data_IF_865055568785
#
_entry.id   IF_865055568785
#
_cell.length_a   1.000
_cell.length_b   1.000
_cell.length_c   1.000
_cell.angle_alpha   90.00
_cell.angle_beta   90.00
_cell.angle_gamma   90.00
#
_symmetry.space_group_name_H-M   'P 1'
#
loop_
_entity.id
_entity.type
_entity.pdbx_description
1 polymer ?
#
# COMPACT_ATOMS: atom_id res chain seq x y z
N UNK A 1 -15.84 -9.44 -22.77
CA UNK A 1 -16.36 -10.41 -21.38
C UNK A 1 -16.82 -9.24 -20.87
N UNK A 2 -17.89 -9.77 -20.34
CA UNK A 2 -19.15 -8.81 -18.80
C UNK A 2 -18.31 -9.00 -17.77
N UNK A 3 -18.15 -7.76 -17.05
CA UNK A 3 -17.51 -8.38 -15.68
C UNK A 3 -18.25 -7.42 -14.05
N UNK A 4 -18.19 -7.87 -13.47
CA UNK A 4 -18.91 -7.08 -12.25
C UNK A 4 -17.47 -7.06 -11.27
N UNK A 5 -17.01 -5.84 -11.22
CA UNK A 5 -16.07 -5.82 -9.95
C UNK A 5 -16.70 -4.80 -8.70
N UNK A 6 -16.90 -6.33 -7.65
CA UNK A 6 -17.14 -5.33 -6.28
C UNK A 6 -16.25 -5.14 -5.18
N UNK A 7 -16.41 -3.41 -4.78
CA UNK A 7 -15.54 -3.03 -4.09
C UNK A 7 -14.89 -1.70 -4.81
N UNK A 8 -15.18 -0.79 -5.03
CA UNK A 8 -14.86 0.57 -5.96
C UNK A 8 -13.36 1.22 -4.72
N UNK A 9 -12.60 0.65 -3.95
CA UNK A 9 -11.42 1.16 -3.67
C UNK A 9 -10.27 0.89 -4.47
N UNK A 10 -8.96 0.82 -3.96
CA UNK A 10 -7.78 1.05 -5.03
C UNK A 10 -7.72 0.14 -5.76
N UNK A 11 -7.65 -1.38 -5.03
CA UNK A 11 -7.59 -2.38 -6.20
C UNK A 11 -8.80 -2.63 -7.21
N UNK A 12 -9.83 -2.12 -6.68
CA UNK A 12 -11.31 -2.94 -7.38
C UNK A 12 -11.57 -1.81 -8.54
N UNK A 13 -10.90 0.05 -8.18
CA UNK A 13 -11.02 0.62 -8.97
C UNK A 13 -10.23 0.82 -9.98
N UNK A 14 -8.99 0.44 -9.81
CA UNK A 14 -7.43 0.38 -10.76
C UNK A 14 -7.75 -1.10 -12.08
N UNK A 15 -8.00 -1.83 -11.37
CA UNK A 15 -8.57 -3.24 -12.01
C UNK A 15 -9.68 -3.19 -12.91
N UNK A 16 -10.98 -2.53 -12.42
CA UNK A 16 -12.06 -1.97 -13.38
C UNK A 16 -11.13 -1.50 -14.73
N UNK A 17 -11.22 -0.33 -14.11
CA UNK A 17 -10.97 0.97 -15.20
C UNK A 17 -9.83 0.16 -16.15
N UNK A 18 -8.36 -1.03 -15.49
CA UNK A 18 -7.62 -1.10 -16.91
C UNK A 18 -8.02 -2.48 -17.73
N UNK A 19 -8.88 -3.25 -16.99
CA UNK A 19 -9.72 -4.74 -17.81
C UNK A 19 -10.86 -3.46 -18.68
N UNK A 20 -11.44 -2.68 -18.27
CA UNK A 20 -12.60 -1.79 -19.49
C UNK A 20 -11.25 -1.24 -20.56
N UNK A 21 -10.38 -1.05 -20.26
CA UNK A 21 -9.18 0.20 -21.10
C UNK A 21 -8.70 -1.40 -22.12
N UNK A 22 -7.94 -2.95 -21.64
CA UNK A 22 -8.33 -3.45 -22.59
C UNK A 22 -9.32 -4.44 -23.04
N UNK A 23 -10.55 -4.02 -22.97
CA UNK A 23 -11.71 -4.00 -24.15
C UNK A 23 -12.62 -5.21 -23.45
N UNK A 24 -12.41 -4.85 -21.93
CA UNK A 24 -14.03 -5.90 -21.19
C UNK A 24 -14.75 -4.79 -20.89
N UNK A 25 -16.12 -5.57 -21.20
CA UNK A 25 -17.12 -4.35 -19.83
C UNK A 25 -17.27 -4.60 -18.61
N UNK A 26 -17.29 -3.76 -18.11
CA UNK A 26 -16.90 -3.78 -16.78
C UNK A 26 -17.73 -2.82 -15.76
N UNK A 27 -19.11 -3.67 -15.20
CA UNK A 27 -19.52 -2.77 -14.09
C UNK A 27 -18.56 -2.36 -12.44
N UNK A 28 -18.44 -2.00 -12.33
CA UNK A 28 -18.00 -1.50 -10.87
C UNK A 28 -18.50 -0.77 -9.72
N UNK A 29 -19.27 -2.05 -8.48
CA UNK A 29 -20.09 -1.76 -7.83
C UNK A 29 -19.53 -1.68 -6.28
N UNK A 30 -19.98 -0.58 -5.73
CA UNK A 30 -19.64 0.19 -4.35
C UNK A 30 -21.23 0.40 -3.31
N UNK A 31 -21.12 -0.24 -2.17
CA UNK A 31 -22.17 0.18 -1.25
C UNK A 31 -21.99 1.83 -0.98
N UNK A 32 -21.17 2.55 -1.30
CA UNK A 32 -20.90 3.81 -0.90
C UNK A 32 -21.46 4.91 -2.06
N UNK A 33 -22.93 5.28 -1.84
CA UNK A 33 -23.82 6.35 -2.93
C UNK A 33 -22.61 7.32 -3.17
N UNK A 34 -22.46 7.76 -2.27
CA UNK A 34 -21.45 9.17 -2.45
C UNK A 34 -20.32 8.54 -2.95
N UNK A 35 -19.65 7.54 -2.90
CA UNK A 35 -17.98 7.30 -4.11
C UNK A 35 -18.78 6.69 -5.56
N UNK A 36 -19.85 6.76 -5.69
CA UNK A 36 -20.30 6.29 -7.01
C UNK A 36 -21.25 6.86 -7.98
N UNK A 37 -21.83 8.25 -6.74
CA UNK A 37 -22.16 9.76 -7.69
C UNK A 37 -20.85 10.51 -7.76
N UNK A 38 -19.71 9.86 -6.74
CA UNK A 38 -18.51 11.33 -7.70
C UNK A 38 -17.89 10.19 -8.62
N UNK A 39 -17.71 9.00 -8.69
CA UNK A 39 -17.28 8.19 -9.91
C UNK A 39 -17.91 8.84 -11.51
N UNK A 40 -19.70 9.10 -11.14
CA UNK A 40 -20.46 9.05 -12.67
C UNK A 40 -20.29 10.40 -12.79
N UNK A 41 -19.46 11.24 -12.12
CA UNK A 41 -19.51 12.78 -12.23
C UNK A 41 -17.98 12.94 -12.77
N UNK A 42 -16.97 12.13 -12.88
CA UNK A 42 -15.43 12.11 -12.87
C UNK A 42 -14.62 12.25 -11.93
N UNK A 43 -15.17 12.53 -10.64
CA UNK A 43 -14.18 12.38 -9.34
C UNK A 43 -13.87 11.29 -8.98
N UNK A 44 -12.86 10.95 -9.11
CA UNK A 44 -11.63 9.83 -8.36
C UNK A 44 -11.70 9.93 -6.81
N UNK A 45 -11.83 8.95 -6.03
CA UNK A 45 -11.22 8.64 -4.55
C UNK A 45 -10.53 8.35 -4.30
N UNK A 46 -9.70 7.95 -5.18
CA UNK A 46 -8.31 7.35 -4.92
C UNK A 46 -7.18 8.27 -5.81
N UNK A 47 -5.91 8.47 -5.12
CA UNK A 47 -4.64 9.30 -6.02
C UNK A 47 -4.05 8.19 -6.81
N UNK A 48 -4.28 8.38 -8.05
CA UNK A 48 -3.15 6.85 -8.74
C UNK A 48 -3.31 7.73 -9.78
N UNK A 49 -1.93 8.25 -10.30
CA UNK A 49 -1.67 9.15 -11.57
C UNK A 49 -2.13 8.41 -12.86
N UNK A 50 -2.84 9.30 -13.53
CA UNK A 50 -3.10 8.78 -14.85
C UNK A 50 -4.89 7.94 -14.81
N UNK A 51 -5.17 7.46 -13.68
CA UNK A 51 -6.53 6.72 -13.30
C UNK A 51 -8.07 7.60 -13.76
N UNK A 52 -7.73 8.55 -14.05
CA UNK A 52 -8.85 9.77 -14.25
C UNK A 52 -9.03 9.89 -15.80
N UNK A 53 -7.94 9.54 -16.21
CA UNK A 53 -7.87 9.56 -17.49
C UNK A 53 -8.62 8.24 -18.27
N UNK A 54 -7.97 6.96 -17.75
CA UNK A 54 -8.77 6.39 -18.03
C UNK A 54 -10.34 5.49 -17.50
N UNK A 55 -10.68 6.46 -16.59
CA UNK A 55 -11.68 6.09 -15.88
C UNK A 55 -12.69 6.82 -17.06
N UNK A 56 -12.47 7.96 -17.40
CA UNK A 56 -12.75 9.27 -18.38
C UNK A 56 -13.44 8.49 -20.06
N UNK A 57 -12.36 8.15 -20.59
CA UNK A 57 -12.10 7.42 -21.72
C UNK A 57 -13.50 6.58 -21.78
N UNK A 58 -13.11 5.11 -20.68
CA UNK A 58 -13.73 3.96 -20.88
C UNK A 58 -15.32 4.39 -20.15
N UNK A 59 -15.51 5.54 -19.45
CA UNK A 59 -17.07 5.85 -19.10
C UNK A 59 -17.68 6.37 -20.31
N UNK A 60 -16.98 7.19 -20.75
CA UNK A 60 -17.51 7.81 -22.03
C UNK A 60 -18.12 6.81 -22.86
N UNK A 61 -17.61 5.80 -23.69
CA UNK A 61 -17.72 4.77 -24.44
C UNK A 61 -18.75 3.49 -23.97
N UNK A 62 -19.05 3.68 -22.16
CA UNK A 62 -20.02 2.64 -21.88
C UNK A 62 -19.00 1.29 -21.03
N UNK A 63 -17.73 1.68 -21.61
CA UNK A 63 -17.22 0.09 -20.92
C UNK A 63 -16.78 0.06 -19.65
N UNK A 64 -16.61 0.86 -19.09
CA UNK A 64 -16.64 1.12 -17.80
C UNK A 64 -18.30 2.11 -17.28
N UNK A 65 -18.73 1.32 -16.32
CA UNK A 65 -20.03 1.53 -15.57
C UNK A 65 -19.86 1.86 -14.13
N UNK A 66 -20.55 2.72 -13.11
CA UNK A 66 -20.36 2.55 -11.87
C UNK A 66 -22.08 2.28 -11.39
N UNK A 67 -22.27 1.61 -10.39
CA UNK A 67 -23.54 1.32 -9.62
C UNK A 67 -23.46 1.03 -8.11
N UNK A 68 -24.31 1.29 -7.23
CA UNK A 68 -24.69 0.31 -5.88
C UNK A 68 -25.37 -0.60 -6.11
N UNK A 69 -26.04 -1.18 -7.17
CA UNK A 69 -26.95 -2.31 -7.15
C UNK A 69 -25.96 -3.38 -7.63
N UNK A 70 -25.30 -4.28 -6.79
CA UNK A 70 -25.16 -5.64 -7.22
C UNK A 70 -25.83 -6.42 -8.02
N UNK A 71 -27.31 -6.28 -7.68
CA UNK A 71 -28.03 -7.61 -8.29
C UNK A 71 -28.72 -6.99 -9.96
N UNK A 72 -28.19 -5.09 -10.16
CA UNK A 72 -28.15 -4.78 -11.39
C UNK A 72 -27.33 -5.32 -12.26
N UNK A 73 -25.82 -5.17 -11.76
CA UNK A 73 -25.66 -5.43 -12.29
C UNK A 73 -24.38 -7.30 -12.76
N UNK A 74 -25.18 -7.58 -12.19
CA UNK A 74 -24.90 -9.22 -11.89
C UNK A 74 -26.04 -9.67 -13.60
N UNK A 75 -26.77 -8.93 -13.80
CA UNK A 75 -27.64 -9.55 -14.72
C UNK A 75 -27.16 -9.81 -16.34
N UNK A 76 -25.94 -8.82 -16.52
CA UNK A 76 -25.11 -9.19 -17.93
C UNK A 76 -24.05 -10.24 -17.58
N UNK A 77 -23.30 -10.11 -16.43
CA UNK A 77 -22.24 -10.10 -16.29
C UNK A 77 -21.57 -11.80 -15.91
N UNK A 78 -20.91 -12.68 -15.99
CA UNK A 78 -20.78 -14.39 -16.29
C UNK A 78 -19.13 -13.92 -14.95
N UNK A 79 -18.54 -13.14 -14.90
CA UNK A 79 -17.68 -13.12 -14.31
C UNK A 79 -18.00 -11.97 -12.84
N UNK A 80 -17.40 -12.55 -11.86
CA UNK A 80 -17.94 -11.18 -10.40
C UNK A 80 -16.26 -11.16 -9.88
N UNK A 81 -16.10 -10.29 -9.85
CA UNK A 81 -14.54 -9.67 -8.92
C UNK A 81 -14.78 -9.16 -7.67
N UNK A 82 -14.63 -9.83 -6.77
CA UNK A 82 -14.64 -9.14 -5.08
C UNK A 82 -13.10 -8.68 -4.96
N UNK A 83 -13.14 -7.71 -4.89
CA UNK A 83 -12.19 -6.50 -4.79
C UNK A 83 -12.30 -5.50 -3.60
N UNK A 84 -13.54 -6.37 -2.50
CA UNK A 84 -13.38 -5.35 -1.30
C UNK A 84 -12.47 -5.88 -0.18
N UNK A 85 -12.55 -4.12 0.66
CA UNK A 85 -11.39 -4.49 1.52
C UNK A 85 -11.22 -5.63 2.44
N UNK A 86 -10.16 -5.99 3.16
CA UNK A 86 -9.57 -7.05 4.16
C UNK A 86 -8.81 -6.23 5.42
N UNK A 87 -9.63 -5.39 5.95
CA UNK A 87 -8.64 -4.34 6.81
C UNK A 87 -8.07 -5.81 7.99
N UNK A 88 -7.08 -5.30 9.30
CA UNK A 88 -6.84 -6.06 10.14
C UNK A 88 -8.07 -6.07 11.24
N UNK A 89 -8.18 -7.22 11.86
CA UNK A 89 -9.06 -7.57 13.04
C UNK A 89 -8.01 -7.28 14.04
N UNK A 90 -8.64 -7.41 15.35
CA UNK A 90 -7.70 -7.29 16.65
C UNK A 90 -6.82 -7.93 17.00
N UNK A 91 -6.77 -9.25 16.31
CA UNK A 91 -6.02 -10.37 16.85
C UNK A 91 -4.78 -10.49 15.31
N UNK A 92 -5.04 -9.20 14.78
CA UNK A 92 -3.93 -9.26 13.29
C UNK A 92 -4.51 -10.08 12.12
N UNK A 93 -5.67 -10.89 12.53
CA UNK A 93 -6.26 -11.52 11.10
C UNK A 93 -6.83 -10.52 10.12
N UNK A 94 -6.86 -11.36 9.08
CA UNK A 94 -7.82 -10.42 7.99
C UNK A 94 -9.62 -10.68 8.15
N UNK A 95 -9.98 -9.38 8.31
CA UNK A 95 -11.58 -9.38 8.65
C UNK A 95 -12.18 -10.00 7.53
N UNK A 96 -12.51 -10.53 7.05
CA UNK A 96 -13.63 -11.45 6.09
C UNK A 96 -15.20 -11.15 5.62
N UNK A 97 -15.49 -10.35 6.77
CA UNK A 97 -16.93 -9.99 6.33
C UNK A 97 -17.68 -9.33 5.84
N UNK A 98 -16.70 -8.62 5.20
CA UNK A 98 -16.87 -7.89 3.66
C UNK A 98 -17.46 -8.81 2.37
N UNK A 99 -16.08 -9.59 2.38
CA UNK A 99 -15.94 -10.70 1.20
C UNK A 99 -16.92 -11.78 1.33
N UNK A 100 -17.58 -11.75 2.39
CA UNK A 100 -18.16 -13.10 3.03
C UNK A 100 -19.92 -12.34 2.29
N UNK A 101 -20.11 -11.39 2.78
CA UNK A 101 -21.30 -10.48 2.33
C UNK A 101 -21.40 -10.44 1.07
N UNK A 102 -20.60 -9.72 0.23
CA UNK A 102 -20.37 -9.65 -1.43
C UNK A 102 -20.61 -11.62 -1.65
N UNK A 103 -20.08 -12.66 -1.23
CA UNK A 103 -20.33 -13.94 -1.51
C UNK A 103 -22.12 -14.67 -1.40
N UNK A 104 -22.45 -13.67 -0.34
CA UNK A 104 -23.29 -14.07 0.06
C UNK A 104 -25.17 -13.42 -1.30
N UNK A 105 -25.01 -12.31 -1.06
CA UNK A 105 -25.07 -11.31 -2.53
C UNK A 105 -25.65 -12.13 -3.55
N UNK A 106 -24.53 -12.65 -3.99
CA UNK A 106 -24.09 -13.43 -5.17
C UNK A 106 -24.97 -14.55 -5.09
N UNK A 107 -24.65 -15.40 -4.25
CA UNK A 107 -25.39 -16.49 -4.06
C UNK A 107 -26.80 -16.20 -4.21
N UNK A 108 -27.35 -15.16 -3.62
CA UNK A 108 -28.75 -14.34 -3.66
C UNK A 108 -29.51 -14.25 -5.02
N UNK A 109 -28.47 -13.63 -5.63
CA UNK A 109 -29.16 -13.38 -6.72
C UNK A 109 -28.35 -13.83 -8.18
N UNK A 110 -27.19 -14.41 -8.48
CA UNK A 110 -26.89 -15.55 -9.54
C UNK A 110 -28.24 -16.15 -9.80
N UNK A 111 -28.39 -16.18 -11.22
CA UNK A 111 -29.19 -16.58 -12.20
C UNK A 111 -28.73 -17.66 -13.11
N UNK A 112 -27.16 -17.34 -13.44
CA UNK A 112 -26.72 -18.30 -14.54
C UNK A 112 -24.97 -18.73 -14.16
N UNK A 113 -24.66 -19.64 -14.87
CA UNK A 113 -23.32 -20.01 -14.35
C UNK A 113 -22.43 -18.78 -15.07
N UNK A 114 -21.56 -19.04 -13.26
CA UNK A 114 -20.44 -17.70 -13.38
C UNK A 114 -19.22 -18.32 -12.77
N UNK A 115 -18.31 -17.18 -12.92
CA UNK A 115 -16.63 -17.27 -12.15
C UNK A 115 -16.69 -16.43 -11.43
N UNK A 116 -16.64 -16.81 -10.11
CA UNK A 116 -16.49 -15.89 -8.95
C UNK A 116 -15.12 -15.60 -8.49
N UNK A 117 -14.25 -14.62 -8.78
CA UNK A 117 -12.81 -14.20 -8.44
C UNK A 117 -12.60 -13.52 -6.98
N UNK A 118 -12.00 -13.86 -5.84
CA UNK A 118 -11.45 -13.20 -5.17
C UNK A 118 -10.11 -12.04 -5.36
N UNK A 119 -9.97 -11.68 -5.57
CA UNK A 119 -8.95 -10.58 -5.80
C UNK A 119 -8.47 -10.01 -4.62
N UNK A 120 -9.18 -9.64 -3.19
CA UNK A 120 -9.06 -9.27 -2.42
C UNK A 120 -8.05 -9.81 -1.81
N UNK A 121 -6.76 -9.78 -1.23
CA UNK A 121 -5.68 -10.27 -0.36
C UNK A 121 -6.56 -10.96 0.84
N UNK A 122 -6.51 -12.00 0.82
CA UNK A 122 -7.56 -13.21 1.74
C UNK A 122 -6.55 -14.51 2.16
N UNK A 123 -7.12 -14.59 3.48
CA UNK A 123 -6.48 -15.46 3.99
C UNK A 123 -6.80 -17.01 3.33
N UNK A 124 -5.63 -18.19 3.15
CA UNK A 124 -5.83 -19.68 2.56
C UNK A 124 -7.11 -19.92 2.73
N UNK A 125 -8.00 -20.48 2.24
CA UNK A 125 -9.01 -21.30 2.47
C UNK A 125 -10.13 -20.63 2.29
N UNK A 126 -10.00 -19.23 2.07
CA UNK A 126 -11.08 -18.13 2.10
C UNK A 126 -11.54 -18.43 0.85
N UNK A 127 -11.72 -19.37 -0.32
CA UNK A 127 -12.03 -19.21 -1.69
C UNK A 127 -13.69 -20.45 -1.20
N UNK A 128 -12.89 -21.44 0.38
CA UNK A 128 -13.63 -22.36 0.50
C UNK A 128 -14.88 -21.88 1.16
N UNK A 129 -14.44 -20.60 2.14
CA UNK A 129 -15.59 -19.98 2.85
C UNK A 129 -16.91 -18.71 1.46
N UNK A 130 -15.94 -18.92 0.90
CA UNK A 130 -16.91 -17.75 -0.42
C UNK A 130 -17.70 -19.04 -1.02
N UNK A 131 -17.33 -20.11 -1.39
CA UNK A 131 -18.19 -21.48 -1.83
C UNK A 131 -19.19 -21.61 -0.67
N UNK A 132 -19.11 -21.85 0.17
CA UNK A 132 -19.68 -22.40 1.14
C UNK A 132 -20.62 -21.14 1.57
N UNK A 133 -20.37 -19.86 1.58
CA UNK A 133 -21.57 -18.92 1.31
C UNK A 133 -22.34 -18.56 0.39
N UNK A 134 -21.75 -18.79 -1.08
CA UNK A 134 -22.82 -19.10 -1.94
C UNK A 134 -23.83 -20.48 -1.77
N UNK A 135 -23.22 -21.30 -1.45
CA UNK A 135 -24.17 -22.32 -1.93
C UNK A 135 -25.11 -22.53 -0.83
N UNK A 136 -24.86 -21.89 0.14
CA UNK A 136 -25.83 -21.65 1.69
C UNK A 136 -27.29 -20.99 0.78
N UNK A 137 -27.29 -20.07 0.26
CA UNK A 137 -27.91 -18.85 -0.94
C UNK A 137 -28.63 -19.72 -2.01
N UNK A 138 -27.75 -20.72 -2.65
CA UNK A 138 -28.44 -21.28 -3.53
C UNK A 138 -29.23 -22.28 -3.06
N UNK A 139 -28.81 -23.35 -2.04
CA UNK A 139 -29.69 -24.30 -1.20
C UNK A 139 -30.69 -23.70 -0.65
N UNK A 140 -31.12 -21.98 0.29
CA UNK A 140 -31.97 -21.13 0.51
C UNK A 140 -32.91 -20.86 -0.35
N UNK A 141 -32.86 -20.62 -1.95
CA UNK A 141 -33.49 -20.50 -2.67
C UNK A 141 -33.39 -21.65 -3.43
N UNK A 142 -33.90 -22.58 -3.16
CA UNK A 142 -34.00 -24.29 -3.88
C UNK A 142 -33.51 -24.38 -5.60
N UNK A 143 -32.28 -23.67 -6.00
CA UNK A 143 -31.95 -23.70 -7.06
C UNK A 143 -30.25 -24.54 -7.22
N UNK A 144 -30.00 -25.00 -8.13
CA UNK A 144 -29.13 -25.49 -8.51
C UNK A 144 -28.02 -24.55 -9.78
N UNK A 145 -26.83 -24.09 -9.45
CA UNK A 145 -26.70 -23.15 -10.70
C UNK A 145 -25.05 -23.23 -10.64
N UNK A 146 -24.44 -23.46 -11.86
CA UNK A 146 -23.45 -24.29 -11.67
C UNK A 146 -22.05 -23.30 -11.48
N UNK A 147 -21.20 -23.26 -10.61
CA UNK A 147 -19.97 -21.64 -10.54
C UNK A 147 -18.55 -22.34 -10.25
N UNK A 148 -17.73 -21.21 -10.43
CA UNK A 148 -16.50 -21.51 -9.82
C UNK A 148 -16.17 -20.59 -9.21
N UNK A 149 -15.14 -21.06 -8.47
CA UNK A 149 -14.26 -19.72 -7.40
C UNK A 149 -13.25 -19.75 -7.23
N UNK A 150 -12.64 -18.95 -7.91
CA UNK A 150 -10.86 -18.42 -8.54
C UNK A 150 -10.03 -17.40 -7.30
N UNK A 151 -8.94 -17.98 -7.41
CA UNK A 151 -8.58 -16.69 -6.36
C UNK A 151 -6.85 -16.14 -7.25
N UNK A 152 -7.44 -14.66 -7.71
CA UNK A 152 -6.52 -13.45 -8.34
C UNK A 152 -6.24 -12.35 -7.68
N UNK A 153 -5.08 -12.87 -6.80
CA UNK A 153 -4.13 -11.89 -5.97
C UNK A 153 -3.52 -10.80 -7.11
N UNK A 154 -3.90 -9.34 -6.33
CA UNK A 154 -2.87 -8.31 -7.20
C UNK A 154 -1.52 -8.17 -6.78
N UNK A 155 -0.89 -7.17 -7.42
CA UNK A 155 0.30 -6.68 -6.94
C UNK A 155 0.88 -5.67 -7.31
N UNK A 156 0.02 -4.57 -7.13
CA UNK A 156 -0.02 -3.55 -7.67
C UNK A 156 0.65 -2.74 -6.33
N UNK A 157 1.36 -1.50 -7.26
CA UNK A 157 1.94 -0.62 -6.09
C UNK A 157 1.16 0.44 -6.42
N UNK A 158 0.74 1.03 -5.49
CA UNK A 158 0.10 2.38 -5.21
C UNK A 158 1.25 3.68 -5.88
N UNK A 159 0.48 4.85 -6.76
CA UNK A 159 1.28 5.46 -7.59
C UNK A 159 1.81 5.19 -8.75
N UNK A 160 1.89 3.47 -9.07
CA UNK A 160 2.44 2.56 -10.26
C UNK A 160 1.39 1.59 -10.98
N UNK A 161 0.36 1.41 -10.00
CA UNK A 161 -0.50 0.63 -10.33
C UNK A 161 -1.39 0.23 -11.69
N UNK A 162 -1.42 1.17 -12.33
CA UNK A 162 -1.43 0.99 -13.66
C UNK A 162 -0.81 0.50 -14.52
N UNK A 163 0.32 1.21 -14.32
CA UNK A 163 1.74 0.68 -15.30
C UNK A 163 1.81 -1.04 -14.33
N UNK A 164 1.69 -1.48 -13.24
CA UNK A 164 1.39 -2.75 -13.33
C UNK A 164 0.65 -3.42 -13.43
N UNK A 165 -0.27 -2.86 -13.19
CA UNK A 165 -1.94 -3.63 -14.25
C UNK A 165 -1.64 -4.15 -15.38
N UNK A 166 -1.89 -2.98 -16.35
CA UNK A 166 -1.12 -3.04 -17.88
C UNK A 166 -0.14 -3.95 -18.35
N UNK A 167 0.86 -3.76 -17.87
CA UNK A 167 2.32 -4.61 -18.02
C UNK A 167 2.64 -5.29 -17.17
N UNK A 168 2.17 -6.41 -16.31
CA UNK A 168 2.55 -7.27 -15.29
C UNK A 168 3.43 -7.72 -15.51
N UNK A 169 4.49 -8.02 -14.58
CA UNK A 169 5.56 -9.19 -14.96
C UNK A 169 5.10 -10.45 -14.65
N UNK A 170 4.24 -10.65 -13.96
CA UNK A 170 3.14 -11.88 -13.58
C UNK A 170 2.21 -11.79 -13.50
N UNK A 171 0.99 -12.45 -14.00
CA UNK A 171 -0.39 -12.32 -13.23
C UNK A 171 -0.67 -14.34 -12.69
N UNK A 172 -0.97 -14.04 -11.54
CA UNK A 172 -1.27 -15.41 -10.61
C UNK A 172 -2.59 -15.47 -10.58
N UNK A 173 -2.80 -17.06 -10.94
CA UNK A 173 -4.23 -17.49 -11.29
C UNK A 173 -4.52 -18.98 -10.65
N UNK A 174 -5.33 -19.02 -9.15
CA UNK A 174 -5.70 -20.19 -8.66
C UNK A 174 -6.85 -20.59 -9.16
N UNK A 175 -7.01 -22.09 -9.82
CA UNK A 175 -8.00 -22.57 -9.66
C UNK A 175 -8.07 -23.89 -9.81
N UNK A 176 -9.43 -24.18 -9.33
CA UNK A 176 -9.23 -25.55 -9.37
C UNK A 176 -9.84 -26.68 -10.65
N UNK A 177 -10.81 -26.12 -11.70
CA UNK A 177 -11.70 -26.56 -12.41
C UNK A 177 -10.88 -26.11 -14.10
N UNK A 178 -11.18 -26.78 -14.97
CA UNK A 178 -10.75 -26.19 -16.42
C UNK A 178 -11.47 -25.22 -16.49
N UNK A 179 -12.56 -25.01 -16.83
CA UNK A 179 -13.61 -24.10 -17.31
C UNK A 179 -13.42 -22.79 -16.66
N UNK A 180 -13.05 -22.23 -15.33
CA UNK A 180 -12.48 -21.69 -14.39
C UNK A 180 -10.85 -21.02 -15.37
N UNK A 181 -10.09 -21.84 -15.89
CA UNK A 181 -9.02 -21.53 -16.51
C UNK A 181 -9.15 -21.14 -17.49
N UNK A 182 -10.27 -21.69 -18.44
CA UNK A 182 -9.94 -21.14 -19.57
C UNK A 182 -10.57 -19.57 -19.56
N UNK A 183 -11.51 -19.45 -18.87
CA UNK A 183 -12.11 -18.29 -18.82
C UNK A 183 -11.24 -16.85 -18.22
N UNK A 184 -10.25 -17.27 -17.30
CA UNK A 184 -9.00 -16.59 -16.80
C UNK A 184 -8.33 -16.57 -17.80
N UNK A 185 -7.84 -17.23 -18.60
CA UNK A 185 -7.28 -17.54 -20.12
C UNK A 185 -7.75 -16.61 -21.01
N UNK A 186 -8.93 -16.41 -21.09
CA UNK A 186 -9.55 -15.34 -22.06
C UNK A 186 -9.64 -14.06 -21.55
N UNK A 187 -9.62 -13.98 -20.10
CA UNK A 187 -9.54 -12.41 -19.41
C UNK A 187 -8.62 -12.09 -19.30
N UNK A 188 -7.47 -12.74 -19.58
CA UNK A 188 -6.06 -12.11 -19.46
C UNK A 188 -5.13 -12.49 -21.21
N UNK A 189 -6.16 -12.95 -22.15
CA UNK A 189 -5.39 -12.85 -23.29
C UNK A 189 -4.57 -11.57 -23.59
N UNK A 190 -5.53 -10.14 -23.66
CA UNK A 190 -4.47 -9.10 -24.04
C UNK A 190 -3.31 -8.88 -23.44
N UNK A 191 -2.69 -9.01 -21.89
CA UNK A 191 -1.98 -8.41 -21.08
C UNK A 191 -0.73 -10.33 -21.95
N UNK A 192 -1.30 -11.27 -22.37
CA UNK A 192 -0.36 -12.17 -22.16
C UNK A 192 0.30 -12.08 -23.30
N UNK A 193 -0.63 -11.65 -24.39
CA UNK A 193 0.01 -11.51 -26.24
C UNK A 193 0.84 -9.97 -25.87
N UNK A 194 0.63 -9.16 -24.52
CA UNK A 194 2.07 -8.57 -24.38
C UNK A 194 2.93 -8.66 -23.76
N UNK A 195 3.49 -9.89 -23.35
CA UNK A 195 4.37 -10.37 -22.80
C UNK A 195 4.48 -10.85 -21.57
N UNK A 196 2.95 -10.78 -20.85
CA UNK A 196 2.97 -11.30 -19.14
C UNK A 196 2.63 -12.47 -19.18
N UNK A 197 3.28 -13.22 -17.94
CA UNK A 197 3.31 -14.54 -17.36
C UNK A 197 1.83 -14.61 -16.86
N UNK A 198 1.06 -15.90 -17.79
CA UNK A 198 0.23 -15.78 -17.02
C UNK A 198 0.64 -17.69 -16.03
N UNK A 199 0.34 -17.67 -14.59
CA UNK A 199 1.10 -18.77 -13.91
C UNK A 199 -0.47 -19.18 -12.85
N UNK A 200 -0.69 -20.57 -13.48
CA UNK A 200 -1.55 -21.35 -12.80
C UNK A 200 -1.10 -22.08 -11.96
N UNK A 201 -2.23 -21.78 -10.73
CA UNK A 201 -1.73 -23.23 -9.61
C UNK A 201 -3.11 -23.46 -8.72
N UNK A 202 -3.04 -23.78 -7.72
CA UNK A 202 -3.86 -24.40 -6.99
C UNK A 202 -5.00 -23.07 -6.43
N UNK A 203 -6.04 -23.20 -5.98
CA UNK A 203 -6.53 -21.93 -5.36
C UNK A 203 -5.97 -21.45 -4.01
N UNK A 204 -5.36 -22.67 -2.80
CA UNK A 204 -4.79 -22.23 -1.72
C UNK A 204 -3.59 -21.69 -1.93
N UNK A 205 -2.76 -22.18 -3.53
CA UNK A 205 -1.54 -22.02 -3.56
C UNK A 205 -1.68 -20.24 -3.65
N UNK A 206 -2.33 -19.65 -4.63
CA UNK A 206 -2.25 -18.42 -5.08
C UNK A 206 -2.67 -17.21 -4.16
N UNK A 207 -3.87 -18.06 -2.78
CA UNK A 207 -4.06 -16.83 -1.79
C UNK A 207 -2.62 -17.43 -1.12
N UNK A 208 -1.89 -18.32 -0.93
CA UNK A 208 -0.76 -18.07 0.01
C UNK A 208 0.14 -17.34 -0.67
N UNK A 209 0.30 -17.64 -2.35
CA UNK A 209 1.76 -16.61 -2.87
C UNK A 209 1.68 -15.36 -2.74
N UNK A 210 0.57 -14.73 -2.24
CA UNK A 210 0.26 -13.17 -2.10
C UNK A 210 0.87 -12.76 -0.88
N UNK A 211 0.53 -13.34 0.06
CA UNK A 211 1.14 -13.52 1.61
C UNK A 211 2.71 -13.60 1.69
N UNK A 212 3.21 -14.22 1.05
CA UNK A 212 4.50 -14.54 0.81
C UNK A 212 5.79 -14.02 0.47
N UNK A 213 4.98 -13.06 -0.68
CA UNK A 213 5.31 -12.73 -1.80
C UNK A 213 5.51 -11.18 -0.85
N UNK A 214 4.37 -10.92 -0.26
CA UNK A 214 4.70 -9.44 0.54
C UNK A 214 5.32 -9.42 1.77
N UNK A 215 5.55 -10.80 2.61
CA UNK A 215 5.98 -10.90 3.43
C UNK A 215 7.65 -11.04 3.05
N UNK A 216 8.40 -11.47 2.10
CA UNK A 216 9.50 -11.38 1.55
C UNK A 216 10.01 -9.99 1.55
N UNK A 217 9.17 -9.16 0.80
CA UNK A 217 9.59 -7.99 0.73
C UNK A 217 10.18 -7.23 1.71
N UNK A 218 9.07 -7.19 2.78
CA UNK A 218 9.03 -6.53 4.13
C UNK A 218 10.08 -7.35 5.05
N UNK A 219 10.58 -8.57 4.69
CA UNK A 219 11.49 -9.06 5.63
C UNK A 219 13.18 -8.32 4.75
N UNK A 220 13.21 -8.04 3.50
CA UNK A 220 13.91 -7.01 2.60
C UNK A 220 14.53 -6.24 3.52
N UNK A 221 13.26 -5.33 3.61
CA UNK A 221 13.10 -3.87 4.01
C UNK A 221 13.90 -4.06 5.27
N UNK A 222 13.16 -4.91 6.65
CA UNK A 222 13.59 -5.31 7.55
C UNK A 222 15.08 -5.63 8.00
N UNK A 223 15.70 -6.61 7.01
CA UNK A 223 16.74 -7.39 7.00
C UNK A 223 17.84 -5.98 6.83
N UNK A 224 17.69 -4.93 6.11
CA UNK A 224 18.63 -3.92 5.42
C UNK A 224 18.34 -2.97 6.56
N UNK A 225 17.61 -2.64 7.37
CA UNK A 225 17.02 -2.00 8.30
C UNK A 225 18.10 -2.30 9.65
N UNK A 226 18.24 -3.77 9.89
CA UNK A 226 19.34 -4.58 10.86
C UNK A 226 20.33 -4.13 10.19
N UNK A 227 20.90 -4.57 9.01
CA UNK A 227 21.91 -4.66 9.17
C UNK A 227 22.69 -3.00 9.34
N UNK A 228 21.66 -2.09 8.52
CA UNK A 228 22.43 -0.60 8.54
C UNK A 228 22.71 -0.01 10.30
N UNK A 229 21.67 -0.98 11.34
CA UNK A 229 22.15 0.16 12.67
C UNK A 229 23.39 -1.10 13.04
N UNK A 230 23.41 -1.72 12.14
CA UNK A 230 25.00 -2.83 12.82
C UNK A 230 25.91 -1.67 11.88
N UNK A 231 25.73 -1.38 10.53
CA UNK A 231 26.94 -0.30 9.99
C UNK A 231 26.89 1.18 10.78
N UNK A 232 26.06 1.17 11.25
CA UNK A 232 26.42 2.52 12.16
C UNK A 232 26.92 2.78 13.38
N UNK A 233 26.91 1.09 14.18
CA UNK A 233 27.68 0.93 15.09
C UNK A 233 29.08 0.44 14.99
N UNK A 234 29.15 -0.04 13.56
CA UNK A 234 30.72 -0.35 13.02
C UNK A 234 31.63 0.78 12.08
N UNK A 235 31.17 1.77 12.12
CA UNK A 235 31.52 2.55 11.36
C UNK A 235 31.60 2.57 9.75
N UNK A 236 30.11 1.90 9.20
CA UNK A 236 30.46 0.90 7.70
C UNK A 236 29.22 1.85 7.32
N UNK A 237 29.48 2.25 5.86
CA UNK A 237 28.64 2.84 5.15
C UNK A 237 27.22 1.65 4.36
N UNK A 238 26.20 1.53 5.07
CA UNK A 238 25.54 0.72 4.23
C UNK A 238 25.05 1.05 3.01
N UNK A 239 24.96 1.81 2.58
CA UNK A 239 24.85 2.42 0.94
C UNK A 239 25.85 1.18 0.22
N UNK A 240 27.24 1.22 0.59
CA UNK A 240 28.43 0.47 -0.23
C UNK A 240 28.00 -1.13 0.11
N UNK A 241 27.52 -1.33 1.22
CA UNK A 241 27.02 -2.90 1.93
C UNK A 241 26.16 -2.99 0.92
N UNK A 242 25.01 -2.65 0.82
CA UNK A 242 23.96 -2.35 0.07
C UNK A 242 24.28 -2.34 -1.84
N UNK A 243 25.15 -1.79 -2.35
CA UNK A 243 25.61 -2.35 -3.20
C UNK A 243 26.36 -3.34 -3.79
N UNK A 244 27.33 -3.77 -2.46
CA UNK A 244 28.22 -4.84 -2.92
C UNK A 244 27.07 -6.31 -2.80
N UNK A 245 26.17 -6.15 -2.20
CA UNK A 245 25.11 -7.44 -2.31
C UNK A 245 23.92 -7.35 -2.97
N UNK A 246 23.58 -6.48 -3.87
CA UNK A 246 22.93 -6.10 -4.39
C UNK A 246 23.29 -6.50 -6.05
N UNK A 247 24.56 -6.47 -6.33
CA UNK A 247 24.90 -6.85 -7.74
C UNK A 247 24.80 -8.65 -7.96
N UNK A 248 24.61 -9.31 -6.50
CA UNK A 248 24.67 -10.45 -6.78
C UNK A 248 23.33 -10.54 -7.59
N UNK A 249 23.21 -11.34 -8.95
CA UNK A 249 22.10 -11.71 -8.95
C UNK A 249 20.72 -13.16 -8.56
N UNK A 250 21.42 -13.22 -7.15
CA UNK A 250 20.40 -14.44 -6.72
C UNK A 250 20.06 -13.57 -5.34
N UNK A 251 20.57 -12.59 -5.16
CA UNK A 251 19.58 -11.46 -4.00
C UNK A 251 18.47 -10.35 -4.92
N UNK A 252 19.65 -9.74 -6.18
CA UNK A 252 19.12 -8.52 -6.97
C UNK A 252 18.54 -7.31 -5.66
N UNK A 253 18.64 -6.03 -6.31
CA UNK A 253 18.88 -4.74 -6.20
C UNK A 253 17.22 -4.21 -5.26
N UNK A 254 16.24 -4.73 -5.44
CA UNK A 254 14.51 -4.00 -5.58
C UNK A 254 14.63 -4.59 -3.42
N UNK A 255 13.98 -3.73 -2.93
CA UNK A 255 13.78 -4.13 -1.90
C UNK A 255 14.69 -3.49 -1.07
N UNK A 256 15.95 -3.67 -1.12
CA UNK A 256 17.34 -3.28 -0.20
C UNK A 256 17.40 -1.90 0.33
N UNK A 257 16.59 -1.50 0.41
CA UNK A 257 17.03 0.24 1.10
C UNK A 257 16.88 0.62 2.58
N UNK A 258 17.19 0.66 3.47
CA UNK A 258 17.36 0.81 4.44
C UNK A 258 16.80 2.32 4.56
N UNK A 259 15.99 2.68 5.92
CA UNK A 259 15.05 3.70 5.73
C UNK A 259 14.76 3.88 6.92
N UNK A 260 13.64 4.13 7.18
CA UNK A 260 13.02 4.94 8.48
C UNK A 260 11.59 3.72 9.23
N UNK A 261 12.05 2.72 7.87
CA UNK A 261 10.84 1.58 8.28
C UNK A 261 9.39 1.40 7.12
N UNK A 262 8.82 0.39 6.94
CA UNK A 262 8.10 0.49 5.83
C UNK A 262 6.91 0.99 6.72
N UNK A 263 5.83 1.11 5.67
CA UNK A 263 4.63 1.28 6.46
C UNK A 263 3.32 0.94 4.66
N UNK A 264 1.78 1.91 4.97
CA UNK A 264 0.93 1.41 3.85
C UNK A 264 0.16 0.71 4.32
N UNK A 265 -0.61 0.28 3.11
CA UNK A 265 -2.25 -0.72 3.07
C UNK A 265 -1.52 -2.06 3.31
N UNK A 266 -0.20 -2.77 2.63
CA UNK A 266 -0.01 -3.75 2.51
C UNK A 266 0.36 -4.38 3.10
N UNK A 267 2.19 -4.41 3.50
CA UNK A 267 2.86 -4.75 3.97
C UNK A 267 2.90 -5.06 5.74
N UNK A 268 1.88 -4.07 6.27
CA UNK A 268 2.35 -4.26 7.52
C UNK A 268 0.88 -5.01 7.73
N UNK A 269 0.09 -4.90 7.72
CA UNK A 269 -1.07 -5.92 7.33
C UNK A 269 -1.00 -7.29 7.36
N UNK A 270 -0.26 -7.66 6.01
CA UNK A 270 -0.28 -8.94 5.66
C UNK A 270 0.86 -9.52 5.82
N UNK A 271 1.85 -9.21 7.18
CA UNK A 271 2.68 -9.72 7.59
C UNK A 271 2.14 -10.63 8.95
N UNK A 272 1.08 -9.57 9.74
CA UNK A 272 0.66 -9.56 10.84
C UNK A 272 -0.69 -10.73 10.49
N UNK A 273 -1.15 -10.29 9.09
CA UNK A 273 -2.18 -11.84 8.96
C UNK A 273 -1.15 -13.66 8.33
N UNK A 274 -0.36 -13.06 8.02
CA UNK A 274 0.50 -14.50 7.87
C UNK A 274 1.25 -14.82 8.94
N UNK A 275 1.26 -13.99 10.08
CA UNK A 275 1.66 -14.55 11.42
C UNK A 275 0.54 -15.21 12.10
N UNK A 276 -0.59 -14.72 12.05
CA UNK A 276 -1.85 -15.16 12.52
C UNK A 276 -2.42 -16.55 12.02
N UNK A 277 -2.12 -16.37 10.83
CA UNK A 277 -2.59 -17.68 10.04
C UNK A 277 -1.78 -18.89 10.93
N UNK A 278 -0.44 -18.58 10.84
CA UNK A 278 0.84 -19.39 11.37
C UNK A 278 0.27 -20.04 12.37
N UNK A 279 -0.30 -19.24 13.09
CA UNK A 279 -0.35 -19.38 14.68
C UNK A 279 -1.69 -20.02 14.85
N UNK A 280 -2.76 -19.72 14.12
CA UNK A 280 -4.11 -20.55 13.94
C UNK A 280 -3.63 -22.42 13.52
N UNK A 281 -2.84 -22.45 12.98
CA UNK A 281 -2.50 -24.27 12.75
C UNK A 281 -1.13 -24.26 13.08
N UNK A 282 -0.98 -23.87 14.52
CA UNK A 282 0.02 -24.33 15.79
C UNK A 282 1.37 -24.06 14.86
N UNK A 283 1.89 -23.39 14.01
CA UNK A 283 3.21 -23.08 13.86
C UNK A 283 3.42 -21.77 14.17
N UNK A 284 4.77 -21.40 14.96
CA UNK A 284 5.56 -20.46 15.10
C UNK A 284 6.20 -19.66 14.09
N UNK A 285 5.65 -18.30 13.84
CA UNK A 285 6.48 -17.61 12.81
C UNK A 285 7.33 -16.84 13.34
N UNK A 286 8.68 -17.64 13.47
CA UNK A 286 9.69 -16.53 14.27
C UNK A 286 10.20 -15.46 13.02
N UNK A 287 10.39 -15.72 11.91
CA UNK A 287 11.23 -15.04 10.75
C UNK A 287 9.46 -13.87 10.75
N UNK A 288 8.81 -13.98 10.86
CA UNK A 288 7.60 -12.91 10.44
C UNK A 288 7.65 -11.89 11.82
N UNK A 289 8.01 -12.43 12.97
CA UNK A 289 7.60 -11.99 14.21
C UNK A 289 8.83 -10.96 14.47
N UNK A 290 10.21 -11.31 13.79
CA UNK A 290 11.45 -10.50 13.94
C UNK A 290 11.57 -9.66 13.17
N UNK A 291 10.32 -9.81 12.12
CA UNK A 291 10.89 -8.41 11.00
C UNK A 291 9.56 -7.29 11.80
N UNK A 292 8.25 -8.23 11.95
CA UNK A 292 7.36 -6.44 12.86
C UNK A 292 8.08 -5.94 13.04
N UNK A 293 8.41 -6.98 14.79
CA UNK A 293 9.59 -6.01 15.65
C UNK A 293 10.42 -5.07 14.92
N UNK A 294 11.32 -5.52 13.95
CA UNK A 294 12.31 -4.73 13.42
C UNK A 294 11.96 -3.56 12.74
N UNK A 295 10.70 -3.32 12.45
CA UNK A 295 10.30 -2.21 11.73
C UNK A 295 9.54 -1.77 12.96
N UNK A 296 8.84 -2.32 14.05
CA UNK A 296 8.50 -1.35 14.73
C UNK A 296 9.78 -0.02 15.52
N UNK A 297 10.53 -0.89 15.98
CA UNK A 297 11.75 -0.44 16.14
C UNK A 297 12.32 0.81 15.28
N UNK A 298 12.41 0.08 13.92
CA UNK A 298 13.20 1.36 13.15
C UNK A 298 12.11 2.61 13.12
N UNK A 299 11.37 2.11 13.17
CA UNK A 299 9.89 3.51 13.04
C UNK A 299 10.45 4.74 13.91
N UNK A 300 11.00 4.32 15.31
CA UNK A 300 11.81 4.94 16.09
C UNK A 300 12.60 5.91 16.04
N UNK A 301 13.62 5.07 15.12
CA UNK A 301 14.65 5.64 14.66
C UNK A 301 14.87 7.19 14.12
N UNK A 302 14.31 8.00 13.73
CA UNK A 302 14.19 9.20 13.38
C UNK A 302 13.78 10.54 14.59
N UNK A 303 13.10 9.96 15.62
CA UNK A 303 12.81 10.54 17.10
C UNK A 303 14.16 10.21 17.77
N UNK A 304 14.56 8.49 18.01
CA UNK A 304 15.84 8.80 18.59
C UNK A 304 17.14 9.10 18.49
N UNK A 305 17.29 9.75 17.07
CA UNK A 305 18.40 10.44 16.26
C UNK A 305 17.97 12.01 17.15
N UNK A 306 17.07 12.53 17.40
CA UNK A 306 16.47 13.50 18.02
C UNK A 306 16.80 14.35 18.68
N UNK A 307 16.56 12.50 19.90
CA UNK A 307 16.80 12.84 21.28
C UNK A 307 18.23 12.57 21.20
N UNK A 308 19.15 11.63 20.60
CA UNK A 308 20.40 11.56 21.33
C UNK A 308 21.51 13.34 20.87
N UNK A 309 20.64 14.29 19.33
CA UNK A 309 21.53 15.72 19.64
C UNK A 309 20.41 16.96 20.84
N UNK A 310 19.18 16.59 20.66
CA UNK A 310 18.38 17.68 21.67
C UNK A 310 18.27 17.28 23.20
N UNK A 311 18.11 15.56 23.47
CA UNK A 311 17.44 15.57 24.68
C UNK A 311 15.84 15.40 24.59
N UNK A 312 15.68 14.34 25.56
CA UNK A 312 13.81 14.15 25.72
C UNK A 312 12.88 14.98 25.79
N UNK A 313 13.53 15.95 26.39
CA UNK A 313 12.83 17.38 26.71
C UNK A 313 12.98 18.31 25.36
N UNK A 314 11.65 18.73 24.56
CA UNK A 314 11.86 19.16 22.93
C UNK A 314 11.34 20.20 23.29
N UNK A 315 10.38 21.18 24.08
CA UNK A 315 10.11 21.94 24.45
C UNK A 315 10.73 23.53 23.42
N UNK A 316 9.76 23.99 23.06
CA UNK A 316 10.35 25.40 22.69
C UNK A 316 11.57 24.98 20.86
N UNK A 317 11.14 23.29 20.83
CA UNK A 317 12.23 23.15 19.98
C UNK A 317 11.36 23.46 18.46
N UNK A 318 11.27 23.50 17.26
CA UNK A 318 10.60 23.37 15.92
C UNK A 318 11.25 22.73 15.02
N UNK A 319 10.67 21.53 14.93
CA UNK A 319 11.18 20.30 13.91
C UNK A 319 10.42 20.15 12.49
N UNK A 320 11.03 20.51 11.92
CA UNK A 320 10.43 20.26 9.59
C UNK A 320 10.75 19.08 9.17
N UNK A 321 9.46 18.50 8.88
CA UNK A 321 9.13 17.44 8.11
C UNK A 321 9.05 17.75 6.86
N UNK A 322 9.69 16.78 5.99
CA UNK A 322 9.28 16.54 4.83
C UNK A 322 8.58 15.41 4.12
N UNK A 323 7.91 15.40 3.61
CA UNK A 323 6.85 13.71 3.53
C UNK A 323 6.48 13.59 4.89
N UNK A 324 4.96 12.99 4.17
CA UNK A 324 4.20 12.14 5.29
C UNK A 324 3.59 10.91 4.69
N UNK A 325 3.26 10.88 3.89
CA UNK A 325 2.79 9.45 2.68
C UNK A 325 4.17 8.33 3.40
N UNK A 326 3.66 7.46 3.59
CA UNK A 326 4.51 6.40 3.45
C UNK A 326 5.79 5.89 2.44
N UNK A 327 5.50 6.55 1.47
CA UNK A 327 6.48 6.68 -0.05
C UNK A 327 6.07 7.52 -0.87
N UNK A 328 7.01 7.98 -1.99
CA UNK A 328 6.35 8.82 -3.21
C UNK A 328 5.42 8.30 -3.95
N UNK A 329 4.53 8.93 -4.76
CA UNK A 329 3.66 9.28 -5.91
C UNK A 329 2.31 8.11 -5.07
N UNK A 330 1.81 8.97 -3.94
CA UNK A 330 0.91 8.57 -3.33
C UNK A 330 0.34 9.44 -2.02
N UNK A 331 -0.62 9.81 -1.34
CA UNK A 331 -1.71 10.34 -0.27
C UNK A 331 -1.64 9.31 0.75
N UNK A 332 -0.88 8.28 0.95
CA UNK A 332 -1.41 6.77 1.75
C UNK A 332 -0.82 7.18 2.89
N UNK A 333 -1.27 7.50 3.81
CA UNK A 333 -0.08 7.35 5.53
C UNK A 333 -0.72 6.35 6.34
N UNK A 334 -1.36 5.37 6.26
CA UNK A 334 -1.63 4.09 6.92
C UNK A 334 -0.11 3.95 7.49
N UNK A 335 -0.12 3.28 8.53
CA UNK A 335 1.06 2.85 9.15
C UNK A 335 2.46 2.88 8.45
N UNK A 336 2.40 5.03 8.41
CA UNK A 336 3.52 5.50 7.78
C UNK A 336 4.91 6.36 8.70
N UNK A 337 6.06 5.89 8.73
CA UNK A 337 7.11 6.64 9.94
C UNK A 337 6.88 8.13 10.34
N UNK A 338 6.27 8.66 9.40
CA UNK A 338 5.58 9.93 10.25
C UNK A 338 4.87 9.97 11.07
N UNK A 339 3.58 8.92 11.13
CA UNK A 339 3.01 9.28 12.19
C UNK A 339 3.64 9.61 13.84
N UNK A 340 4.47 8.00 13.48
CA UNK A 340 5.14 7.15 14.96
C UNK A 340 5.76 8.66 15.33
N UNK A 341 6.69 9.80 14.22
CA UNK A 341 7.56 10.30 14.59
C UNK A 341 6.96 11.44 15.12
N UNK A 342 5.69 12.29 14.46
CA UNK A 342 4.82 13.22 14.86
C UNK A 342 4.04 13.19 16.12
N UNK A 343 3.76 11.80 16.90
CA UNK A 343 3.28 11.56 17.82
C UNK A 343 4.45 11.78 19.05
N UNK A 344 5.73 11.21 18.40
CA UNK A 344 6.82 10.95 19.35
C UNK A 344 7.09 12.81 19.77
N UNK A 345 7.29 13.42 18.44
CA UNK A 345 7.61 14.54 18.54
C UNK A 345 6.77 15.15 19.85
N UNK A 346 5.49 15.48 19.47
CA UNK A 346 4.27 15.87 20.30
C UNK A 346 4.48 16.07 21.76
N UNK A 347 5.08 14.03 21.88
CA UNK A 347 4.91 13.96 23.05
C UNK A 347 5.66 14.40 24.24
N UNK A 348 7.09 14.77 23.37
CA UNK A 348 8.40 15.74 23.84
C UNK A 348 8.52 16.78 23.50
N UNK A 349 7.13 17.69 23.43
CA UNK A 349 6.72 19.31 23.55
C UNK A 349 7.26 19.56 22.66
N UNK A 350 7.56 19.19 21.02
CA UNK A 350 8.33 19.96 19.42
C UNK A 350 6.82 20.50 19.52
N UNK A 351 7.30 21.67 18.47
CA UNK A 351 6.49 21.93 17.64
C UNK A 351 6.91 21.50 16.59
N UNK A 352 5.91 20.91 15.27
CA UNK A 352 5.91 20.51 14.17
C UNK A 352 5.71 20.86 12.88
N UNK A 353 6.45 21.21 12.00
CA UNK A 353 5.82 21.81 10.88
C UNK A 353 6.14 20.88 9.57
N UNK A 354 4.79 20.57 8.88
CA UNK A 354 5.00 19.36 7.90
C UNK A 354 4.61 19.93 6.49
N UNK A 355 5.39 19.13 5.67
CA UNK A 355 4.99 19.50 4.41
C UNK A 355 5.00 18.39 3.71
N UNK A 356 4.22 17.97 2.66
CA UNK A 356 3.89 16.42 1.86
C UNK A 356 3.33 17.03 0.80
N UNK A 357 4.06 16.94 -0.54
CA UNK A 357 3.60 17.36 -1.86
C UNK A 357 1.89 16.38 -1.94
N UNK A 358 1.30 15.66 -1.50
CA UNK A 358 0.25 14.92 -2.09
C UNK A 358 -0.58 14.43 -0.72
N UNK A 359 -0.52 14.64 0.19
CA UNK A 359 -1.07 14.19 1.91
C UNK A 359 -1.79 15.47 2.31
N UNK A 360 -2.33 16.69 1.64
CA UNK A 360 -3.01 17.72 1.99
C UNK A 360 -4.43 17.56 2.53
N UNK A 361 -5.00 16.45 2.25
CA UNK A 361 -6.24 16.38 2.31
C UNK A 361 -6.39 15.13 3.56
N UNK A 362 -5.36 14.25 3.33
CA UNK A 362 -5.36 13.27 4.12
C UNK A 362 -4.50 13.31 6.00
N UNK A 363 -3.46 14.26 5.22
CA UNK A 363 -2.91 14.50 7.01
C UNK A 363 -3.32 14.82 7.69
N UNK A 364 -3.91 15.92 8.02
CA UNK A 364 -5.36 16.57 8.63
C UNK A 364 -6.41 15.65 9.42
N UNK A 365 -6.31 14.54 9.08
CA UNK A 365 -7.39 13.48 9.21
C UNK A 365 -6.86 12.43 9.77
N UNK A 366 -5.35 12.29 9.72
CA UNK A 366 -4.70 10.71 10.34
C UNK A 366 -4.03 11.71 11.37
N UNK A 367 -3.71 12.67 11.37
CA UNK A 367 -3.03 12.93 12.52
C UNK A 367 -3.66 13.78 13.55
N UNK A 368 -2.98 14.00 14.91
CA UNK A 368 -3.51 14.27 16.14
C UNK A 368 -4.10 15.93 15.92
N UNK A 369 -5.35 15.75 16.23
CA UNK A 369 -6.55 17.35 16.05
C UNK A 369 -6.05 18.20 16.83
N UNK A 370 -5.90 17.65 18.31
CA UNK A 370 -5.42 18.74 18.97
C UNK A 370 -4.09 19.31 18.88
N UNK A 371 -3.15 18.71 18.19
CA UNK A 371 -2.19 19.12 18.11
C UNK A 371 -2.54 20.10 17.21
N UNK A 372 -3.80 20.31 16.42
CA UNK A 372 -3.50 21.12 15.06
C UNK A 372 -3.98 22.30 15.51
N UNK A 373 -5.37 22.10 16.62
CA UNK A 373 -5.97 23.21 17.02
C UNK A 373 -4.89 23.99 17.74
N UNK A 374 -3.99 23.49 18.53
CA UNK A 374 -3.47 24.63 19.09
C UNK A 374 -1.47 24.78 18.95
N UNK A 375 -1.87 24.93 17.37
CA UNK A 375 -0.48 24.92 16.38
C UNK A 375 0.47 24.29 16.98
N UNK A 376 0.52 22.90 17.58
CA UNK A 376 1.95 22.26 17.98
C UNK A 376 2.05 21.69 16.68
N UNK A 377 1.33 21.17 16.15
CA UNK A 377 1.15 20.54 14.25
C UNK A 377 0.85 21.56 13.22
N UNK A 378 1.53 21.93 12.33
CA UNK A 378 1.26 22.83 11.36
C UNK A 378 1.50 22.41 9.87
N UNK A 379 0.55 21.88 8.97
CA UNK A 379 0.70 21.30 7.76
C UNK A 379 0.92 22.83 6.89
N UNK A 380 1.71 22.88 6.33
CA UNK A 380 2.39 23.90 5.00
C UNK A 380 2.17 24.20 3.61
N UNK A 381 2.25 25.23 3.03
CA UNK A 381 2.38 25.14 1.37
C UNK A 381 3.05 24.67 0.90
N UNK A 382 4.21 24.69 1.58
CA UNK A 382 5.64 24.90 0.44
C UNK A 382 6.91 24.47 1.39
N UNK A 383 7.79 23.45 0.52
CA UNK A 383 8.85 22.98 1.61
C UNK A 383 10.30 23.11 1.95
N UNK A 384 9.89 24.82 1.78
CA UNK A 384 10.55 25.99 2.59
C UNK A 384 9.96 26.78 3.72
N UNK A 385 9.06 26.36 3.33
CA UNK A 385 7.93 27.19 4.64
C UNK A 385 8.04 26.34 5.96
N UNK A 386 7.92 24.54 5.40
CA UNK A 386 8.09 24.23 6.86
C UNK A 386 9.68 24.20 7.51
N UNK A 387 10.54 24.71 6.85
CA UNK A 387 11.81 25.08 7.36
C UNK A 387 12.37 26.24 8.49
N UNK A 388 11.07 27.18 8.19
CA UNK A 388 11.22 28.53 8.71
C UNK A 388 11.48 28.49 9.92
N UNK A 389 12.76 28.81 10.64
CA UNK A 389 12.85 29.17 12.25
C UNK A 389 13.08 27.69 12.86
N UNK A 390 13.14 26.53 11.99
CA UNK A 390 13.09 25.31 12.53
C UNK A 390 14.80 24.66 12.92
N UNK A 391 14.96 24.15 14.01
CA UNK A 391 16.03 23.38 14.97
C UNK A 391 16.57 22.35 13.49
N UNK A 392 16.01 21.72 13.46
CA UNK A 392 16.10 20.34 12.20
C UNK A 392 14.75 20.22 11.28
N UNK A 393 15.46 19.65 10.00
CA UNK A 393 14.76 19.25 9.31
C UNK A 393 14.87 17.73 8.96
N UNK A 394 13.55 17.15 8.78
CA UNK A 394 13.90 15.44 8.56
C UNK A 394 13.19 14.89 8.21
N UNK A 395 13.92 14.19 7.00
CA UNK A 395 12.95 13.76 5.44
C UNK A 395 12.70 12.24 6.08
N UNK A 396 11.43 12.08 5.55
CA UNK A 396 10.68 10.93 6.02
C UNK A 396 10.10 10.08 4.87
N UNK A 397 10.12 11.08 3.75
CA UNK A 397 9.34 10.21 2.70
C UNK A 397 10.29 10.79 1.70
N UNK A 398 10.92 9.93 0.72
CA UNK A 398 11.49 10.41 -0.34
C UNK A 398 11.02 10.75 -1.94
N UNK A 399 10.53 11.74 -1.70
CA UNK A 399 9.77 12.59 -2.77
C UNK A 399 10.73 13.17 -3.66
N UNK A 400 10.66 12.98 -5.05
CA UNK A 400 11.98 13.71 -6.22
C UNK A 400 12.36 15.44 -5.62
N UNK A 401 11.07 15.94 -5.50
CA UNK A 401 11.98 17.28 -5.16
C UNK A 401 12.48 17.67 -4.33
N UNK A 402 12.38 17.17 -2.99
CA UNK A 402 13.13 16.97 -1.46
C UNK A 402 14.99 16.73 -2.29
N UNK A 403 15.23 15.40 -3.63
CA UNK A 403 16.37 15.68 -3.95
C UNK A 403 17.56 16.22 -4.31
N UNK A 404 17.40 17.50 -4.28
CA UNK A 404 18.33 18.88 -4.98
C UNK A 404 17.66 20.21 -4.37
N UNK A 405 16.89 20.18 -3.00
CA UNK A 405 16.81 21.32 -2.57
C UNK A 405 17.85 22.46 -2.66
N UNK A 406 17.39 24.06 -2.65
CA UNK A 406 17.93 25.07 -2.69
C UNK A 406 18.69 25.50 -1.84
N UNK A 407 19.76 24.66 -1.22
CA UNK A 407 20.55 25.03 -0.11
C UNK A 407 20.61 26.37 1.11
N UNK A 408 20.90 27.34 -0.14
CA UNK A 408 20.29 28.69 0.32
C UNK A 408 18.94 28.93 1.04
N UNK A 409 17.80 28.53 0.58
CA UNK A 409 16.70 28.59 1.39
C UNK A 409 16.79 27.77 2.95
N UNK A 410 17.19 26.91 2.71
CA UNK A 410 17.51 25.99 4.23
C UNK A 410 18.41 26.74 5.36
N UNK A 411 19.37 27.75 4.47
CA UNK A 411 20.25 28.60 5.50
C UNK A 411 19.26 29.24 5.87
N UNK A 412 18.57 30.09 5.25
CA UNK A 412 18.01 31.39 5.60
C UNK A 412 16.59 30.79 6.69
N UNK A 413 15.67 29.83 6.12
CA UNK A 413 14.64 29.50 6.78
C UNK A 413 15.51 28.75 8.24
N UNK A 414 16.39 27.71 8.34
CA UNK A 414 16.43 27.19 9.60
C UNK A 414 17.11 27.85 10.64
N UNK A 415 16.61 27.65 11.90
CA UNK A 415 17.46 28.29 13.05
C UNK A 415 18.58 27.46 13.28
N UNK A 416 18.55 25.98 13.07
CA UNK A 416 18.98 24.96 13.56
C UNK A 416 19.95 24.82 12.05
N UNK A 417 21.14 23.86 11.95
CA UNK A 417 21.94 23.07 11.11
C UNK A 417 21.79 21.48 11.26
N UNK A 418 20.14 20.91 11.80
CA UNK A 418 20.41 19.71 11.83
C UNK A 418 19.31 19.08 10.71
N UNK A 419 20.58 18.10 9.76
CA UNK A 419 19.43 17.39 8.86
C UNK A 419 19.32 15.85 9.28
N UNK A 420 18.24 15.08 9.37
CA UNK A 420 18.21 14.00 9.68
C UNK A 420 17.24 13.48 8.86
N UNK A 421 17.94 12.29 7.86
CA UNK A 421 17.79 11.65 6.70
C UNK A 421 17.62 10.44 6.74
N UNK A 422 15.51 10.26 7.04
CA UNK A 422 15.27 8.64 6.92
C UNK A 422 15.56 7.69 5.91
N UNK A 423 16.19 8.68 4.61
CA UNK A 423 15.72 7.53 3.33
C UNK A 423 16.84 7.54 2.97
N UNK A 424 17.98 8.33 3.61
CA UNK A 424 19.57 8.21 2.45
C UNK A 424 19.66 8.63 1.03
N UNK A 425 19.03 10.11 0.85
CA UNK A 425 18.71 10.78 -0.12
C UNK A 425 20.01 11.30 -0.68
N UNK A 426 20.29 12.02 0.02
CA UNK A 426 21.52 12.92 0.19
C UNK A 426 23.20 11.77 0.42
N UNK A 427 24.38 12.55 0.08
CA UNK A 427 25.56 12.33 0.14
C UNK A 427 25.89 12.92 0.99
N UNK A 428 26.57 12.16 2.34
CA UNK A 428 26.86 12.50 3.27
C UNK A 428 27.69 13.93 3.28
N UNK A 429 28.76 13.60 2.47
CA UNK A 429 30.01 14.92 2.51
C UNK A 429 29.43 15.54 1.93
N UNK A 430 28.41 15.89 0.95
CA UNK A 430 28.36 16.79 0.26
C UNK A 430 27.70 17.66 1.37
N UNK A 431 26.60 17.20 2.27
CA UNK A 431 25.30 18.05 3.26
C UNK A 431 26.39 18.52 3.82
N UNK A 432 27.72 17.54 4.91
CA UNK A 432 28.50 18.75 5.65
C UNK A 432 29.17 20.19 5.39
N UNK A 433 30.11 19.21 3.49
CA UNK A 433 30.41 20.67 3.34
C UNK A 433 29.74 22.32 2.93
N UNK A 434 28.36 22.24 2.87
CA UNK A 434 27.22 22.70 2.67
C UNK A 434 26.80 23.37 4.05
N UNK A 435 27.82 22.98 5.25
CA UNK A 435 27.62 23.51 6.46
C UNK A 435 26.42 22.71 7.08
N UNK A 436 25.61 22.06 7.01
CA UNK A 436 24.89 21.35 7.84
C UNK A 436 25.43 20.01 8.65
N UNK A 437 24.81 19.82 9.99
CA UNK A 437 24.74 18.61 10.39
C UNK A 437 24.19 17.46 10.16
N UNK A 438 24.53 16.70 9.34
CA UNK A 438 23.74 15.48 8.56
C UNK A 438 23.87 13.58 9.63
N UNK A 439 22.95 13.62 10.07
CA UNK A 439 22.58 12.51 10.12
C UNK A 439 21.61 11.59 9.59
N UNK A 440 22.40 9.85 8.66
CA UNK A 440 21.33 9.27 8.19
C UNK A 440 21.45 7.59 8.52
N UNK A 441 20.24 6.72 8.08
CA UNK A 441 19.85 5.66 8.38
C UNK A 441 21.89 5.02 7.87
N UNK A 442 22.36 3.86 8.49
CA UNK A 442 23.06 3.36 8.93
C UNK A 442 24.38 3.78 8.00
N UNK A 443 24.62 5.06 8.29
CA UNK A 443 25.81 5.62 7.35
C UNK A 443 26.42 6.83 8.34
N UNK A 444 27.79 6.93 8.38
CA UNK A 444 28.26 7.62 9.75
C UNK A 444 29.21 9.02 8.96
#
# INVERSE_FOLDING_TARGET
>A
MNLVVVGSGYVGLVSGACLADKGHRVICVDISEERIEGLKRGKVPIYEPGLDAIIARNADTGALSFTTSLPEAMREADIFCIAVGTPPDEDGSADLRHVLAVAREIGQHMERPALIINKSTVPVGTAEKVRAAVDAELAARGVQIEYDVASNPEFLKEGMAIEDFMQPDRIIVGVDSQRARQLLDDLYEPFVKEGARLIHMGVRDAEMAKYAANAMLATRISFMNEIAGLCERLGVDVEHVRLGISTDPRIGDKFLRSGAGYGGSCLPKDVQALASMARSVGFEPMVLNAVERRNQVQKQWLFEKLVEEFGPDMKGRTIALWGLAFKPGTDDMREAPSITLVESLLKAGAQVRAYDPETKDTAPRVMPREAQENCDLVFVKDQYEAVQEADALVLVTEWPQFRSPDIRKLHKGMRGDLIVDGRNMYIPAKVRELGFRYVSVGRS
#
